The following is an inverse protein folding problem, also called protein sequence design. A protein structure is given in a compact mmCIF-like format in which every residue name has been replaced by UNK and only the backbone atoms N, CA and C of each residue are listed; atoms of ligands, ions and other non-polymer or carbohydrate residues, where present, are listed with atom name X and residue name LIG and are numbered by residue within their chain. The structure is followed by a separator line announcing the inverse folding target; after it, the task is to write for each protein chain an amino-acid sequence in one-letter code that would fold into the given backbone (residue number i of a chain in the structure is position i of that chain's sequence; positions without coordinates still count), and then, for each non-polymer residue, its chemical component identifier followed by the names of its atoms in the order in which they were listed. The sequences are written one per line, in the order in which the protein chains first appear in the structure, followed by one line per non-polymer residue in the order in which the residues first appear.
data_IF_626822463309
#
_entry.id   IF_626822463309
#
_cell.length_a   1.000
_cell.length_b   1.000
_cell.length_c   1.000
_cell.angle_alpha   90.00
_cell.angle_beta   90.00
_cell.angle_gamma   90.00
#
_symmetry.space_group_name_H-M   'P 1'
#
loop_
_entity.id
_entity.type
_entity.pdbx_description
1 polymer ?
#
# COMPACT_ATOMS: atom_id res chain seq x y z
N UNK A 1 -4.71 18.14 1.76
CA UNK A 1 -5.05 17.96 0.19
C UNK A 1 -3.75 17.55 -0.37
N UNK A 2 -3.57 16.86 -1.33
CA UNK A 2 -3.05 16.53 -2.67
C UNK A 2 -3.48 16.78 -3.88
N UNK A 3 -2.79 16.93 -5.02
CA UNK A 3 -2.72 16.52 -6.23
C UNK A 3 -1.18 16.39 -7.06
N UNK A 4 -1.65 15.28 -8.11
CA UNK A 4 -0.34 14.45 -8.40
C UNK A 4 -0.99 14.12 -9.87
N UNK A 5 -0.07 15.17 -11.06
CA UNK A 5 -0.65 14.87 -12.61
C UNK A 5 0.92 14.68 -13.05
N UNK A 6 0.86 14.03 -13.87
CA UNK A 6 2.22 14.28 -15.19
C UNK A 6 2.09 15.97 -16.01
N UNK A 7 0.96 15.99 -16.66
CA UNK A 7 0.26 17.34 -17.32
C UNK A 7 -0.23 18.42 -16.34
N UNK A 8 0.21 19.76 -16.78
CA UNK A 8 -0.44 21.16 -16.18
C UNK A 8 -1.86 20.81 -16.16
N UNK A 9 -2.65 20.44 -17.61
CA UNK A 9 -4.10 20.59 -17.38
C UNK A 9 -4.57 19.75 -16.96
N UNK A 10 -3.68 18.75 -15.82
CA UNK A 10 -4.20 17.44 -15.02
C UNK A 10 -4.56 18.24 -13.71
N UNK A 11 -3.60 19.33 -13.35
CA UNK A 11 -3.54 19.38 -12.32
C UNK A 11 -4.21 20.34 -11.68
N UNK A 12 -5.00 19.90 -10.37
CA UNK A 12 -6.28 20.83 -9.82
C UNK A 12 -6.03 21.47 -8.78
N UNK A 13 -6.05 23.13 -8.43
CA UNK A 13 -5.86 24.13 -7.57
C UNK A 13 -6.75 23.50 -6.41
N UNK A 14 -7.80 22.30 -6.19
CA UNK A 14 -8.62 21.81 -5.11
C UNK A 14 -8.17 21.10 -3.97
N UNK A 15 -6.57 20.87 -4.20
CA UNK A 15 -5.62 20.54 -2.60
C UNK A 15 -5.67 21.61 -1.69
N UNK A 16 -5.78 22.77 -1.81
CA UNK A 16 -6.23 23.66 -0.38
C UNK A 16 -6.96 24.27 -0.27
N UNK A 17 -8.34 23.83 -0.72
CA UNK A 17 -9.44 24.04 -0.56
C UNK A 17 -10.10 22.67 0.21
N UNK A 18 -9.44 21.36 -0.29
CA UNK A 18 -9.67 20.15 0.57
C UNK A 18 -8.66 20.15 1.40
N UNK A 19 -7.17 20.88 2.28
CA UNK A 19 -7.36 20.59 3.47
C UNK A 19 -7.84 21.94 4.17
N UNK A 20 -8.16 22.60 3.36
CA UNK A 20 -9.29 23.60 4.83
C UNK A 20 -10.54 22.95 4.99
N UNK A 21 -11.38 22.27 4.25
CA UNK A 21 -12.45 21.44 4.91
C UNK A 21 -12.26 20.66 5.50
N UNK A 22 -11.25 19.89 5.45
CA UNK A 22 -10.87 18.59 6.24
C UNK A 22 -10.16 19.11 7.60
N UNK A 23 -9.84 20.21 8.01
CA UNK A 23 -9.10 20.91 8.66
C UNK A 23 -10.60 21.22 9.50
N UNK A 24 -11.40 21.94 9.36
CA UNK A 24 -12.90 22.66 9.65
C UNK A 24 -13.50 21.67 10.42
N UNK A 25 -13.87 20.23 9.12
CA UNK A 25 -14.88 19.11 9.82
C UNK A 25 -14.01 18.18 10.45
N UNK A 26 -12.68 18.35 11.00
CA UNK A 26 -12.13 17.75 12.04
C UNK A 26 -12.29 18.26 13.27
N UNK A 27 -12.98 19.37 13.27
CA UNK A 27 -13.37 20.26 14.81
C UNK A 27 -14.16 19.25 15.53
N UNK A 28 -14.13 18.95 16.53
CA UNK A 28 -14.99 18.74 17.80
C UNK A 28 -15.17 17.26 17.46
N UNK A 29 -13.97 16.85 17.18
CA UNK A 29 -13.92 15.25 16.45
C UNK A 29 -13.77 14.06 18.52
N UNK A 30 -14.67 13.10 18.44
CA UNK A 30 -14.88 11.85 19.23
C UNK A 30 -13.51 11.22 19.41
N UNK A 31 -13.66 10.67 20.93
CA UNK A 31 -12.35 9.35 20.66
C UNK A 31 -13.58 8.13 20.61
N UNK A 32 -12.94 6.83 20.19
CA UNK A 32 -13.40 5.51 20.05
C UNK A 32 -12.66 5.11 21.21
N UNK A 33 -13.57 3.72 21.95
CA UNK A 33 -13.07 2.48 22.67
C UNK A 33 -11.68 1.81 21.82
N UNK A 34 -10.66 1.14 22.59
CA UNK A 34 -9.99 -0.05 22.11
C UNK A 34 -11.03 -0.98 21.61
N UNK A 35 -10.99 -1.55 20.56
CA UNK A 35 -12.16 -2.69 20.06
C UNK A 35 -11.20 -3.28 18.45
N UNK A 36 -12.32 -4.06 17.99
CA UNK A 36 -11.93 -4.42 16.74
C UNK A 36 -13.50 -3.57 15.65
N UNK A 37 -13.11 -3.04 14.54
CA UNK A 37 -13.91 -2.61 13.81
C UNK A 37 -14.11 -2.92 12.32
N UNK A 38 -15.03 -2.53 11.88
CA UNK A 38 -15.23 -2.32 10.03
C UNK A 38 -14.36 -0.87 10.00
N UNK A 39 -13.83 -1.14 8.54
CA UNK A 39 -13.13 0.25 8.23
C UNK A 39 -12.97 0.50 6.93
N UNK A 40 -12.85 1.71 6.78
CA UNK A 40 -12.69 2.11 4.76
C UNK A 40 -11.51 3.10 5.33
N UNK A 41 -10.60 2.42 4.86
CA UNK A 41 -9.45 3.06 4.30
C UNK A 41 -9.59 4.35 3.37
N UNK A 42 -8.99 5.30 3.49
CA UNK A 42 -8.82 6.82 2.43
C UNK A 42 -7.41 5.91 1.97
N UNK A 43 -7.50 6.91 0.37
CA UNK A 43 -6.02 6.71 -0.64
C UNK A 43 -5.09 6.95 0.52
N UNK A 44 -4.81 7.92 1.39
CA UNK A 44 -3.30 8.02 1.37
C UNK A 44 -3.30 7.04 2.66
N UNK A 45 -4.02 6.55 3.90
CA UNK A 45 -4.04 5.40 4.77
C UNK A 45 -3.64 3.98 4.16
N UNK A 46 -4.25 3.69 2.62
CA UNK A 46 -3.84 3.08 2.14
C UNK A 46 -2.49 2.64 1.35
N UNK A 47 -2.25 4.21 0.70
CA UNK A 47 -0.76 4.10 0.32
C UNK A 47 0.58 4.24 1.13
N UNK A 48 -0.07 4.29 2.59
CA UNK A 48 1.06 4.52 3.96
C UNK A 48 1.25 3.16 4.14
N UNK A 49 0.44 2.59 3.82
CA UNK A 49 0.36 1.13 4.47
C UNK A 49 1.02 -0.19 3.42
N UNK A 50 0.33 0.42 2.57
CA UNK A 50 1.14 -0.58 1.37
C UNK A 50 2.82 -0.41 1.40
N UNK A 51 3.05 0.83 1.58
CA UNK A 51 4.28 1.05 1.19
C UNK A 51 4.98 0.76 2.37
N UNK A 52 5.06 0.76 3.54
CA UNK A 52 5.73 1.07 4.85
C UNK A 52 5.59 -0.52 5.26
N UNK A 53 4.38 -0.92 5.23
CA UNK A 53 4.27 -2.81 5.44
C UNK A 53 4.27 -3.67 4.50
N UNK A 54 3.19 -3.37 3.56
CA UNK A 54 3.52 -4.78 2.56
C UNK A 54 4.12 -4.81 1.40
N UNK A 55 4.58 -3.41 0.66
CA UNK A 55 5.82 -3.54 -0.64
C UNK A 55 6.58 -4.29 -0.24
N UNK A 56 7.59 -3.59 0.80
CA UNK A 56 8.96 -4.88 1.80
C UNK A 56 8.56 -6.07 1.85
N UNK A 57 7.81 -6.75 2.11
CA UNK A 57 6.92 -7.85 1.62
C UNK A 57 7.32 -8.60 0.47
N UNK A 58 7.26 -7.50 -0.67
CA UNK A 58 6.68 -8.32 -2.20
C UNK A 58 7.63 -7.42 -2.82
N UNK A 59 9.36 -7.99 -2.09
CA UNK A 59 10.58 -7.75 -3.15
C UNK A 59 11.66 -8.89 -3.16
N UNK A 60 12.10 -9.50 -4.08
CA UNK A 60 12.65 -10.09 -4.30
C UNK A 60 14.07 -10.36 -3.41
N UNK A 61 14.65 -9.15 -2.90
CA UNK A 61 15.91 -9.21 -2.30
C UNK A 61 14.98 -9.61 -0.29
N UNK A 62 14.12 -9.48 -0.19
CA UNK A 62 13.33 -9.41 1.51
C UNK A 62 12.98 -10.87 1.30
N UNK A 63 12.81 -11.56 -0.11
CA UNK A 63 12.75 -13.35 -0.10
C UNK A 63 13.71 -13.50 -0.24
N UNK A 64 14.77 -13.38 -0.37
CA UNK A 64 16.24 -13.81 -0.87
C UNK A 64 16.87 -14.22 0.78
N UNK A 65 16.76 -12.56 1.24
CA UNK A 65 16.78 -12.80 2.55
C UNK A 65 16.09 -13.56 3.50
N UNK A 66 14.95 -14.19 3.48
CA UNK A 66 14.14 -14.88 4.31
C UNK A 66 13.67 -13.98 5.73
N UNK A 67 13.03 -12.49 4.85
CA UNK A 67 12.87 -11.32 5.77
C UNK A 67 11.34 -10.83 4.75
N UNK A 68 10.77 -11.90 4.11
CA UNK A 68 9.39 -11.14 4.23
C UNK A 68 8.16 -12.68 4.55
N UNK A 69 6.99 -11.72 4.71
CA UNK A 69 6.21 -12.30 5.33
C UNK A 69 5.56 -13.78 4.01
N UNK A 70 5.76 -13.22 3.47
CA UNK A 70 5.05 -14.39 1.56
C UNK A 70 5.83 -15.59 1.50
N UNK A 71 6.89 -15.26 2.21
CA UNK A 71 8.13 -16.96 1.90
C UNK A 71 7.56 -17.99 1.54
N UNK A 72 7.59 -18.62 0.91
CA UNK A 72 7.09 -20.12 0.33
C UNK A 72 5.51 -19.82 -0.60
N UNK A 73 5.31 -18.68 -0.25
CA UNK A 73 4.13 -18.74 -0.74
C UNK A 73 3.55 -18.41 -2.35
N UNK A 74 4.45 -17.81 -3.31
CA UNK A 74 4.80 -17.61 -4.31
C UNK A 74 3.87 -18.51 -5.41
N UNK A 75 2.61 -18.18 -6.04
CA UNK A 75 1.58 -18.94 -6.44
C UNK A 75 0.65 -19.31 -5.77
N UNK A 76 0.29 -18.65 -4.42
CA UNK A 76 -0.65 -19.06 -3.83
C UNK A 76 -1.83 -18.08 -3.11
N UNK A 77 -2.93 -18.14 -2.38
CA UNK A 77 -3.68 -17.67 -2.21
C UNK A 77 -3.12 -16.08 -0.87
N UNK A 78 -2.85 -15.15 -0.74
CA UNK A 78 -2.26 -14.10 0.26
C UNK A 78 -3.52 -13.03 0.32
N UNK A 79 -4.50 -12.87 -0.17
CA UNK A 79 -5.54 -12.12 -0.12
C UNK A 79 -6.96 -12.30 -0.64
N UNK A 80 -7.81 -11.68 -0.37
CA UNK A 80 -9.05 -11.86 -0.69
C UNK A 80 -8.99 -11.62 -2.25
N UNK A 81 -10.11 -12.57 -2.51
CA UNK A 81 -10.32 -12.75 -4.29
C UNK A 81 -10.29 -11.29 -5.53
N UNK A 82 -11.06 -10.58 -4.37
CA UNK A 82 -11.23 -9.18 -5.21
C UNK A 82 -9.56 -8.22 -5.57
N UNK A 83 -8.91 -8.86 -4.71
CA UNK A 83 -7.29 -8.20 -4.39
C UNK A 83 -6.61 -8.17 -5.46
N UNK A 84 -6.33 -6.72 -6.24
CA UNK A 84 -5.04 -6.72 -7.43
C UNK A 84 -4.66 -6.02 -6.86
N UNK A 85 -2.96 -6.17 -6.81
CA UNK A 85 -1.76 -5.53 -6.82
C UNK A 85 -1.03 -5.46 -8.22
N UNK A 86 -0.54 -4.53 -8.94
CA UNK A 86 0.40 -4.13 -9.45
C UNK A 86 1.43 -3.20 -9.68
N UNK A 87 2.69 -3.37 -10.28
CA UNK A 87 3.44 -1.93 -10.18
C UNK A 87 3.96 -1.54 -12.22
N UNK A 88 3.56 -0.44 -12.41
CA UNK A 88 3.29 -0.44 -13.72
C UNK A 88 4.53 0.98 -13.82
N UNK A 89 5.77 0.46 -14.31
CA UNK A 89 7.04 1.33 -14.62
C UNK A 89 7.08 1.71 -16.24
N UNK A 90 6.10 0.85 -16.91
CA UNK A 90 5.91 1.80 -18.48
C UNK A 90 4.67 2.51 -18.76
N UNK A 91 3.64 2.40 -17.72
CA UNK A 91 2.30 3.22 -18.42
C UNK A 91 2.11 4.79 -18.51
N UNK A 92 1.43 4.52 -19.84
CA UNK A 92 1.82 5.97 -20.64
C UNK A 92 0.96 7.16 -19.54
N UNK A 93 1.58 8.11 -19.56
CA UNK A 93 1.38 9.64 -18.53
C UNK A 93 1.23 9.09 -17.37
N UNK A 94 1.80 8.51 -16.33
CA UNK A 94 1.59 8.26 -15.26
C UNK A 94 2.89 8.84 -14.66
N UNK A 95 3.04 9.50 -13.69
CA UNK A 95 3.63 10.55 -13.04
C UNK A 95 5.25 9.80 -12.89
N UNK A 96 5.23 8.34 -12.05
CA UNK A 96 6.74 7.73 -11.67
C UNK A 96 7.00 6.87 -12.87
N UNK A 97 6.64 7.40 -14.27
CA UNK A 97 6.88 6.30 -15.21
C UNK A 97 8.64 6.01 -16.08
N UNK A 98 8.97 5.17 -16.05
CA UNK A 98 10.60 5.19 -16.61
C UNK A 98 10.68 3.86 -17.72
N UNK A 99 11.00 4.21 -18.57
CA UNK A 99 11.48 3.59 -20.09
C UNK A 99 12.01 2.19 -19.89
N UNK A 100 13.67 3.03 -18.44
CA UNK A 100 14.37 1.85 -18.97
C UNK A 100 14.67 1.96 -16.72
N UNK A 101 15.33 0.98 -16.28
CA UNK A 101 15.49 1.01 -15.43
C UNK A 101 17.19 1.34 -14.75
N UNK A 102 17.52 1.84 -14.06
CA UNK A 102 19.13 2.30 -13.68
C UNK A 102 20.28 1.18 -13.64
N UNK A 103 19.99 -0.21 -14.04
CA UNK A 103 20.49 -1.19 -14.35
C UNK A 103 20.18 -1.42 -16.11
N UNK A 104 19.80 -0.65 -16.65
CA UNK A 104 19.46 -0.42 -18.20
C UNK A 104 18.62 -1.69 -18.75
N UNK A 105 17.30 -2.17 -18.16
CA UNK A 105 16.60 -3.04 -18.50
C UNK A 105 15.47 -2.56 -18.90
N UNK A 106 14.82 -2.84 -19.63
CA UNK A 106 13.26 -2.37 -19.58
C UNK A 106 12.51 -2.00 -18.54
N UNK A 107 11.77 -0.81 -18.27
CA UNK A 107 10.79 -1.64 -17.86
C UNK A 107 9.08 -1.99 -17.86
N UNK A 108 8.30 -2.12 -16.98
CA UNK A 108 7.12 -2.81 -17.39
C UNK A 108 5.97 -2.81 -16.12
N UNK A 109 5.15 -3.66 -16.78
CA UNK A 109 4.04 -3.97 -15.61
C UNK A 109 4.63 -5.66 -14.79
N UNK A 110 4.33 -5.53 -13.50
CA UNK A 110 4.33 -6.74 -13.15
C UNK A 110 3.42 -6.67 -12.27
N UNK A 111 2.88 -7.83 -12.25
CA UNK A 111 1.70 -8.18 -10.93
C UNK A 111 2.22 -9.02 -10.09
N UNK A 112 1.91 -7.94 -8.64
CA UNK A 112 1.98 -8.66 -7.21
C UNK A 112 1.29 -9.57 -6.65
N UNK A 113 0.29 -9.56 -6.92
CA UNK A 113 -1.61 -10.02 -6.33
C UNK A 113 -2.60 -9.98 -7.52
N UNK A 114 -2.44 -10.86 -7.97
CA UNK A 114 -3.65 -11.42 -9.01
C UNK A 114 -4.74 -12.09 -8.63
N UNK A 115 -5.89 -11.62 -8.24
CA UNK A 115 -7.08 -12.30 -7.89
C UNK A 115 -7.09 -12.78 -6.13
N UNK A 116 -6.34 -12.50 -5.55
CA UNK A 116 -6.00 -12.86 -4.25
C UNK A 116 -4.79 -13.49 -4.38
N UNK A 117 -3.78 -14.09 -5.61
CA UNK A 117 -2.63 -14.97 -5.28
C UNK A 117 -1.59 -14.06 -5.71
N UNK A 118 -0.44 -14.18 -4.63
CA UNK A 118 0.74 -13.85 -5.06
C UNK A 118 1.56 -14.13 -6.23
N UNK A 119 1.27 -13.38 -7.57
CA UNK A 119 2.03 -13.93 -8.52
C UNK A 119 3.34 -13.35 -8.69
N UNK A 120 3.89 -12.25 -8.48
CA UNK A 120 4.97 -12.13 -8.68
C UNK A 120 5.43 -11.50 -7.88
N UNK A 121 7.00 -10.74 -7.93
CA UNK A 121 7.57 -9.95 -6.99
C UNK A 121 8.11 -8.88 -7.56
N UNK A 122 8.62 -7.49 -6.82
CA UNK A 122 9.51 -6.46 -7.62
C UNK A 122 11.21 -7.01 -7.44
N UNK A 123 11.36 -6.99 -8.73
CA UNK A 123 12.98 -7.30 -8.52
C UNK A 123 13.82 -6.56 -9.33
N UNK A 124 15.04 -6.57 -9.13
CA UNK A 124 16.51 -6.02 -9.46
C UNK A 124 17.10 -7.26 -10.20
N UNK A 125 18.15 -6.78 -11.38
CA UNK A 125 18.91 -7.68 -11.76
C UNK A 125 19.38 -8.46 -10.96
N UNK A 126 20.21 -8.13 -10.20
CA UNK A 126 21.46 -8.23 -9.04
C UNK A 126 20.40 -9.73 -7.89
N UNK A 127 19.52 -9.40 -7.52
CA UNK A 127 19.03 -10.42 -6.73
C UNK A 127 18.12 -11.16 -7.33
N UNK A 128 17.72 -11.06 -8.72
CA UNK A 128 17.24 -11.54 -9.97
C UNK A 128 18.55 -13.14 -10.11
N UNK A 129 19.62 -12.74 -10.40
CA UNK A 129 21.12 -13.66 -10.55
C UNK A 129 21.04 -14.03 -8.72
N UNK A 130 21.10 -13.84 -7.51
CA UNK A 130 21.46 -13.92 -6.61
C UNK A 130 20.03 -15.46 -5.96
N UNK A 131 18.96 -15.27 -6.41
CA UNK A 131 17.91 -16.16 -6.18
C UNK A 131 18.37 -17.08 -7.39
N UNK A 132 18.07 -16.93 -8.73
CA UNK A 132 18.43 -18.38 -9.34
C UNK A 132 19.22 -19.36 -8.68
N UNK A 133 20.31 -18.52 -8.28
CA UNK A 133 21.31 -19.59 -8.14
C UNK A 133 21.77 -19.58 -6.55
N UNK A 134 20.18 -19.93 -5.47
CA UNK A 134 20.22 -20.06 -4.34
C UNK A 134 20.12 -21.46 -4.04
N UNK A 135 20.70 -22.08 -3.15
CA UNK A 135 20.32 -23.61 -2.70
C UNK A 135 19.27 -23.55 -2.16
N UNK A 136 18.36 -22.55 -1.40
CA UNK A 136 17.75 -22.80 -0.67
C UNK A 136 16.44 -21.83 -1.02
N UNK A 137 16.59 -20.96 -2.78
CA UNK A 137 15.58 -20.52 -3.69
C UNK A 137 14.30 -20.83 -3.36
N UNK A 138 14.19 -22.60 -3.53
CA UNK A 138 12.75 -23.25 -3.89
C UNK A 138 11.95 -23.17 -2.51
N UNK A 139 12.91 -23.27 -1.11
CA UNK A 139 11.91 -23.17 0.03
C UNK A 139 11.76 -21.45 -0.01
N UNK A 140 12.56 -20.67 -0.29
CA UNK A 140 12.04 -19.09 -0.20
C UNK A 140 10.77 -18.83 -1.00
N UNK A 141 10.54 -19.28 -2.40
CA UNK A 141 9.70 -18.90 -2.66
C UNK A 141 8.70 -19.86 -3.33
N UNK A 142 8.54 -21.00 -2.77
CA UNK A 142 8.11 -22.27 -2.58
C UNK A 142 7.62 -23.17 -4.06
N UNK A 143 8.27 -22.41 -4.98
CA UNK A 143 8.15 -22.87 -6.34
C UNK A 143 9.91 -23.06 -7.20
N UNK A 144 10.36 -24.10 -8.08
CA UNK A 144 11.35 -23.70 -8.04
C UNK A 144 11.77 -22.90 -8.96
N UNK A 145 13.07 -22.01 -8.64
CA UNK A 145 13.55 -20.66 -8.75
C UNK A 145 13.63 -20.74 -10.80
N UNK A 146 14.16 -21.40 -11.29
CA UNK A 146 14.14 -21.06 -12.60
C UNK A 146 12.72 -21.15 -13.18
N UNK A 147 11.43 -21.79 -12.60
CA UNK A 147 10.46 -21.74 -13.11
C UNK A 147 9.46 -19.91 -12.80
N UNK A 148 10.09 -19.90 -11.55
CA UNK A 148 9.64 -18.70 -10.64
C UNK A 148 10.11 -17.49 -11.42
N UNK A 149 11.26 -17.67 -11.52
CA UNK A 149 12.13 -16.43 -12.04
C UNK A 149 11.79 -16.28 -13.83
N UNK A 150 11.64 -17.53 -14.66
CA UNK A 150 10.95 -17.00 -16.28
C UNK A 150 9.42 -16.19 -15.97
N UNK A 151 9.06 -15.99 -15.05
CA UNK A 151 7.55 -15.08 -15.07
C UNK A 151 8.07 -13.76 -14.20
N UNK A 152 8.73 -13.68 -13.27
CA UNK A 152 9.36 -11.99 -12.53
C UNK A 152 10.78 -12.14 -13.30
N UNK A 153 10.43 -10.75 -14.29
CA UNK A 153 11.30 -10.06 -15.09
C UNK A 153 12.21 -8.96 -13.86
N UNK A 154 13.49 -8.65 -13.78
CA UNK A 154 14.24 -7.79 -13.41
C UNK A 154 13.74 -6.36 -13.96
N UNK A 155 12.91 -5.77 -13.60
CA UNK A 155 11.80 -4.91 -14.25
C UNK A 155 11.93 -3.34 -13.40
N UNK A 156 12.90 -3.53 -12.07
CA UNK A 156 12.22 -2.33 -10.87
C UNK A 156 13.66 -2.14 -10.00
N UNK A 157 14.88 -2.23 -10.84
CA UNK A 157 16.13 -1.71 -10.27
C UNK A 157 16.37 -0.63 -10.72
N UNK A 158 15.85 0.18 -9.14
CA UNK A 158 16.02 1.43 -9.35
C UNK A 158 16.93 1.92 -7.90
N UNK A 159 18.19 3.01 -7.91
CA UNK A 159 18.80 3.59 -7.16
C UNK A 159 17.64 4.56 -5.86
N UNK A 160 17.96 4.04 -4.84
CA UNK A 160 16.95 4.53 -3.79
C UNK A 160 17.11 6.11 -4.02
N UNK A 161 16.37 7.45 -4.21
CA UNK A 161 16.56 8.51 -3.95
C UNK A 161 16.37 9.33 -2.72
N UNK A 162 17.62 9.82 -2.60
CA UNK A 162 17.24 10.29 -0.87
C UNK A 162 16.75 12.10 -1.18
N UNK A 163 15.60 12.19 -1.04
CA UNK A 163 15.35 13.75 -1.08
C UNK A 163 15.03 14.71 -2.53
N UNK A 164 14.62 13.25 -2.98
CA UNK A 164 13.87 13.54 -4.45
C UNK A 164 15.55 14.09 -5.72
N UNK A 165 16.34 13.41 -5.29
CA UNK A 165 18.02 13.39 -5.79
C UNK A 165 18.43 11.94 -6.45
N UNK A 166 18.50 11.86 -7.53
CA UNK A 166 19.78 10.79 -7.76
C UNK A 166 20.82 10.38 -7.09
N UNK A 167 21.14 8.95 -6.72
CA UNK A 167 22.28 8.56 -5.82
C UNK A 167 23.06 7.91 -6.30
N UNK A 168 24.20 8.40 -7.35
CA UNK A 168 24.98 7.44 -8.34
C UNK A 168 25.50 6.91 -7.82
N UNK A 169 26.15 6.84 -5.98
CA UNK A 169 26.52 5.93 -5.44
C UNK A 169 26.27 4.78 -4.64
N UNK A 170 24.57 4.59 -4.70
CA UNK A 170 23.89 4.04 -4.23
C UNK A 170 23.67 2.87 -5.45
N UNK A 171 23.97 1.63 -4.66
CA UNK A 171 23.56 0.18 -5.63
C UNK A 171 21.52 0.35 -5.64
N UNK A 172 21.72 0.00 -7.13
CA UNK A 172 20.13 -0.16 -7.71
C UNK A 172 19.57 -1.18 -6.35
N UNK A 173 18.01 -1.47 -6.66
CA UNK A 173 17.71 -2.31 -5.74
C UNK A 173 16.17 -2.28 -5.93
N UNK A 174 14.89 -3.50 -5.32
CA UNK A 174 13.81 -3.30 -6.20
C UNK A 174 12.69 -2.36 -5.32
N UNK A 175 13.13 -1.59 -6.57
CA UNK A 175 11.72 0.04 -6.18
C UNK A 175 10.61 0.14 -7.21
N UNK A 176 9.77 0.33 -6.63
CA UNK A 176 8.12 0.23 -7.28
C UNK A 176 8.44 1.86 -7.88
N UNK A 177 7.50 1.65 -9.31
CA UNK A 177 7.86 3.04 -9.60
C UNK A 177 5.88 3.39 -9.65
N UNK A 178 4.77 2.64 -10.43
CA UNK A 178 3.59 3.29 -10.54
C UNK A 178 2.97 2.32 -9.74
N UNK A 179 2.53 2.10 -8.36
CA UNK A 179 2.01 1.12 -7.39
C UNK A 179 0.01 1.19 -7.83
N UNK A 180 -0.40 0.06 -8.58
CA UNK A 180 -2.23 0.64 -8.53
C UNK A 180 -2.89 -0.87 -7.69
N UNK A 181 -3.79 -0.63 -6.80
CA UNK A 181 -4.57 -1.69 -6.27
C UNK A 181 -5.76 -1.27 -7.18
N UNK A 182 -6.14 -2.56 -7.59
CA UNK A 182 -7.68 -2.16 -7.83
C UNK A 182 -8.69 -3.96 -7.37
N UNK A 183 -9.80 -3.06 -7.06
CA UNK A 183 -10.40 -4.15 -7.22
C UNK A 183 -11.45 -4.99 -7.75
N UNK A 184 -12.27 -6.53 -8.02
CA UNK A 184 -12.67 -6.69 -8.68
C UNK A 184 -13.71 -7.64 -8.60
N UNK A 185 -14.95 -6.98 -8.57
CA UNK A 185 -15.03 -6.17 -8.90
C UNK A 185 -15.03 -4.64 -8.09
N UNK A 186 -14.73 -3.59 -8.90
CA UNK A 186 -14.99 -2.19 -8.04
C UNK A 186 -15.84 -1.85 -7.85
N UNK A 187 -15.91 -1.04 -6.84
CA UNK A 187 -17.05 -0.28 -5.27
C UNK A 187 -17.10 1.06 -5.97
N UNK A 188 -18.96 1.57 -5.56
CA UNK A 188 -18.54 2.82 -5.50
C UNK A 188 -18.29 3.30 -3.85
N UNK A 189 -18.06 4.50 -3.66
CA UNK A 189 -17.91 4.62 -2.14
C UNK A 189 -18.96 4.25 -0.86
N UNK A 190 -20.37 4.77 -1.61
CA UNK A 190 -21.52 4.34 -1.00
C UNK A 190 -22.02 3.05 -1.00
N UNK A 191 -21.35 2.41 -2.11
CA UNK A 191 -21.60 0.71 -1.54
C UNK A 191 -20.24 -0.03 -0.41
N UNK A 192 -19.28 0.80 -0.71
CA UNK A 192 -17.96 0.22 0.67
C UNK A 192 -18.81 0.78 1.98
N UNK A 193 -19.72 1.96 2.16
CA UNK A 193 -20.26 2.32 2.85
C UNK A 193 -21.21 1.75 4.07
N UNK A 194 -22.28 0.96 2.45
CA UNK A 194 -22.74 0.10 3.07
C UNK A 194 -22.13 -1.53 3.27
N UNK A 195 -21.45 -2.01 3.38
CA UNK A 195 -20.45 -2.86 3.90
C UNK A 195 -20.31 -2.92 4.86
N UNK A 196 -19.67 -1.70 5.49
CA UNK A 196 -19.37 -1.38 6.81
C UNK A 196 -20.21 -0.97 7.66
N UNK A 197 -21.45 -0.45 7.09
CA UNK A 197 -22.54 -0.02 7.61
C UNK A 197 -22.17 0.66 9.12
N UNK A 198 -21.56 0.11 10.20
CA UNK A 198 -21.52 0.84 11.01
C UNK A 198 -19.67 0.47 11.85
N UNK A 199 -19.13 1.48 11.73
CA UNK A 199 -17.72 1.58 11.81
C UNK A 199 -16.46 2.66 11.58
N UNK A 200 -15.69 2.97 10.41
CA UNK A 200 -14.55 3.93 11.34
C UNK A 200 -14.14 4.39 9.61
N UNK A 201 -14.53 5.08 9.36
CA UNK A 201 -13.10 5.81 7.94
C UNK A 201 -11.96 6.58 8.55
N UNK A 202 -10.91 5.94 7.71
CA UNK A 202 -9.71 6.26 8.37
C UNK A 202 -8.88 6.78 6.89
N UNK A 203 -9.14 8.78 7.07
CA UNK A 203 -8.62 9.61 5.69
C UNK A 203 -6.83 9.15 5.70
N UNK A 204 -6.46 9.79 6.92
CA UNK A 204 -5.23 9.92 6.92
C UNK A 204 -4.36 9.63 8.21
N UNK A 205 -3.05 9.14 7.59
CA UNK A 205 -2.26 8.51 8.97
C UNK A 205 -0.94 8.81 8.89
N UNK A 206 -0.48 8.39 10.25
CA UNK A 206 1.13 8.57 10.39
C UNK A 206 1.91 7.82 10.86
N UNK A 207 3.41 7.97 10.61
CA UNK A 207 3.91 6.80 11.81
C UNK A 207 3.87 5.66 11.50
N UNK A 208 3.45 5.44 9.92
CA UNK A 208 3.26 3.80 10.28
C UNK A 208 4.54 2.93 10.08
N UNK A 209 4.91 1.99 10.26
CA UNK A 209 5.47 0.85 10.54
C UNK A 209 4.98 -0.57 11.07
N UNK A 210 6.38 -1.27 10.46
CA UNK A 210 6.24 -2.77 11.17
C UNK A 210 6.29 -2.91 12.68
N UNK A 211 6.00 -4.08 12.91
CA UNK A 211 6.22 -3.98 13.95
C UNK A 211 7.03 -5.78 14.42
N UNK A 212 7.45 -6.33 15.19
CA UNK A 212 8.00 -7.60 15.55
C UNK A 212 8.35 -8.03 14.47
N UNK A 213 9.18 -7.04 13.84
CA UNK A 213 9.72 -7.93 12.68
C UNK A 213 9.18 -7.62 11.50
N UNK A 214 9.83 -7.81 10.11
CA UNK A 214 9.47 -7.57 9.10
C UNK A 214 8.72 -9.47 8.36
N UNK A 215 9.13 -10.26 9.23
CA UNK A 215 8.35 -11.30 8.66
C UNK A 215 6.94 -11.84 9.06
N UNK A 216 6.04 -11.22 10.55
CA UNK A 216 5.44 -11.02 11.07
C UNK A 216 3.79 -10.51 10.28
N UNK A 217 4.24 -9.64 10.02
CA UNK A 217 3.01 -8.21 8.86
C UNK A 217 2.42 -7.59 9.85
N UNK A 218 2.98 -7.75 11.46
CA UNK A 218 2.49 -6.67 12.24
C UNK A 218 2.58 -5.32 12.07
N UNK A 219 2.09 -4.74 11.82
CA UNK A 219 1.87 -2.74 12.07
C UNK A 219 1.62 -1.96 12.53
N UNK A 220 2.05 -1.30 13.16
CA UNK A 220 1.68 0.17 14.06
C UNK A 220 1.44 1.70 13.12
N UNK A 221 0.30 2.13 13.62
CA UNK A 221 0.47 3.80 12.88
C UNK A 221 -1.13 4.72 13.87
N UNK A 222 -0.46 5.95 13.27
CA UNK A 222 -1.41 6.81 14.16
C UNK A 222 -2.64 7.67 13.33
N UNK A 223 -3.78 7.48 13.63
CA UNK A 223 -5.04 8.37 12.93
C UNK A 223 -4.70 9.35 13.20
N UNK A 224 -4.65 10.69 12.21
CA UNK A 224 -4.60 12.12 12.26
C UNK A 224 -5.29 13.43 11.98
N UNK A 225 -6.35 12.72 11.11
CA UNK A 225 -7.13 13.90 10.63
C UNK A 225 -8.50 12.85 8.92
N UNK A 226 -8.96 13.71 8.81
CA UNK A 226 -9.95 13.55 7.49
C UNK A 226 -10.46 11.79 8.15
N UNK A 227 -10.61 11.55 9.15
CA UNK A 227 -11.39 10.15 9.79
C UNK A 227 -12.82 10.40 10.58
N UNK A 228 -13.73 9.77 10.25
CA UNK A 228 -15.09 9.74 10.75
C UNK A 228 -15.40 8.52 11.35
N UNK A 229 -16.46 8.81 12.30
CA UNK A 229 -17.62 7.59 12.27
C UNK A 229 -18.60 7.51 11.24
N UNK A 230 -18.44 5.80 11.08
CA UNK A 230 -19.59 5.30 10.02
C UNK A 230 -20.52 4.71 10.88
N UNK A 231 -21.92 5.26 10.87
CA UNK A 231 -23.27 5.01 11.49
C UNK A 231 -24.32 4.58 10.30
N UNK A 232 -24.71 3.91 10.54
CA UNK A 232 -26.29 3.32 9.52
C UNK A 232 -25.45 3.33 7.88
N UNK A 233 -24.05 3.31 7.28
CA UNK A 233 -24.15 3.25 6.05
C UNK A 233 -23.81 4.58 5.68
N UNK A 234 -23.40 5.60 6.53
CA UNK A 234 -23.13 7.14 6.56
C UNK A 234 -22.02 7.64 7.14
N UNK A 235 -21.59 8.63 6.67
CA UNK A 235 -20.32 9.28 7.41
C UNK A 235 -21.17 10.17 8.83
N UNK A 236 -20.52 9.83 10.11
CA UNK A 236 -21.16 10.55 11.24
C UNK A 236 -20.26 11.91 11.43
N UNK A 237 -19.69 11.50 12.89
CA UNK A 237 -19.29 12.24 13.41
C UNK A 237 -17.92 12.52 13.07
N UNK A 238 -16.72 13.26 13.07
CA UNK A 238 -15.55 12.99 12.98
C UNK A 238 -14.71 12.64 14.13
N UNK A 239 -13.54 11.68 14.31
CA UNK A 239 -13.00 11.42 14.81
C UNK A 239 -11.77 12.40 15.76
N UNK A 240 -11.34 12.63 16.81
CA UNK A 240 -10.38 13.58 18.07
C UNK A 240 -9.35 12.69 16.73
N UNK A 241 -8.22 13.83 16.13
CA UNK A 241 -7.20 13.27 15.70
C UNK A 241 -5.92 13.23 16.56
N UNK A 242 -4.89 12.27 16.62
CA UNK A 242 -4.37 11.95 17.81
C UNK A 242 -4.57 11.04 18.76
N UNK A 243 -5.68 10.23 18.63
CA UNK A 243 -6.51 10.07 19.79
C UNK A 243 -6.46 8.45 19.90
N UNK A 244 -6.06 7.46 18.27
CA UNK A 244 -6.53 6.27 17.94
C UNK A 244 -5.10 6.13 17.32
N UNK A 245 -5.12 4.82 17.62
CA UNK A 245 -3.84 4.18 16.75
C UNK A 245 -4.33 2.67 16.16
N UNK A 246 -3.73 2.07 14.73
CA UNK A 246 -3.97 1.33 14.20
C UNK A 246 -2.73 0.14 15.36
N UNK A 247 -3.70 -1.08 15.10
CA UNK A 247 -3.01 -2.34 15.62
C UNK A 247 -3.01 -3.30 15.19
N UNK A 248 -2.50 -3.58 13.57
CA UNK A 248 -2.83 -4.70 12.72
C UNK A 248 -2.34 -5.51 12.22
N UNK A 249 -2.50 -6.42 11.56
CA UNK A 249 -1.63 -7.20 10.91
C UNK A 249 -1.86 -7.33 9.07
N UNK A 250 -0.91 -6.72 8.17
CA UNK A 250 -1.17 -6.82 6.91
C UNK A 250 -1.75 -7.52 5.93
N UNK A 251 -1.69 -8.96 6.74
CA UNK A 251 -2.19 -10.43 6.01
C UNK A 251 -2.90 -10.64 6.62
N UNK A 252 -3.49 -10.20 7.74
CA UNK A 252 -5.35 -10.24 8.26
C UNK A 252 -6.25 -9.16 7.48
N UNK A 253 -5.37 -7.59 6.93
CA UNK A 253 -5.85 -6.44 6.72
C UNK A 253 -6.78 -6.99 5.06
N UNK A 254 -5.02 -7.92 4.53
CA UNK A 254 -5.64 -7.81 2.65
C UNK A 254 -6.87 -8.96 2.60
N UNK A 255 -6.85 -10.20 3.51
CA UNK A 255 -7.63 -11.51 3.75
C UNK A 255 -9.15 -10.73 3.61
N UNK A 256 -9.03 -9.80 5.16
CA UNK A 256 -10.30 -9.14 5.33
C UNK A 256 -10.97 -8.20 4.33
N UNK A 257 -10.22 -8.28 3.23
CA UNK A 257 -10.85 -6.70 2.48
C UNK A 257 -12.24 -7.31 2.15
N UNK A 258 -13.26 -6.33 2.24
CA UNK A 258 -14.47 -6.40 2.30
C UNK A 258 -15.15 -6.18 0.88
N UNK A 259 -14.13 -4.63 0.49
CA UNK A 259 -14.52 -4.01 -1.00
C UNK A 259 -13.50 -3.16 -1.18
N UNK A 260 -13.28 -3.03 -2.46
CA UNK A 260 -12.22 -1.79 -3.10
C UNK A 260 -12.90 -0.88 -4.41
N UNK A 261 -12.94 0.46 -3.58
CA UNK A 261 -13.05 0.92 -4.24
C UNK A 261 -13.33 1.12 -6.29
N UNK A 262 -13.71 1.71 -7.46
CA UNK A 262 -13.00 1.22 -8.38
C UNK A 262 -12.49 2.60 -8.58
N UNK A 263 -12.65 3.93 -8.12
CA UNK A 263 -11.94 5.25 -7.82
C UNK A 263 -11.13 5.26 -7.33
N UNK A 264 -9.50 5.52 -8.34
CA UNK A 264 -8.60 5.27 -7.18
C UNK A 264 -7.74 7.16 -7.32
N UNK A 265 -6.90 7.51 -6.61
CA UNK A 265 -6.09 8.56 -6.51
C UNK A 265 -4.77 8.64 -6.68
N UNK A 266 -4.19 9.04 -6.83
CA UNK A 266 -2.75 9.34 -7.12
C UNK A 266 -2.32 10.35 -5.92
N UNK A 267 -1.37 9.13 -5.38
CA UNK A 267 -1.09 9.39 -4.25
C UNK A 267 1.01 9.34 -3.87
N UNK A 268 1.31 10.70 -3.43
CA UNK A 268 2.48 10.52 -3.37
C UNK A 268 3.01 10.25 -1.77
N UNK A 269 4.21 9.46 -1.65
CA UNK A 269 4.58 8.78 -0.25
C UNK A 269 5.38 9.72 0.43
N UNK A 270 5.65 10.07 1.28
CA UNK A 270 6.76 10.84 2.19
C UNK A 270 7.71 10.58 2.09
N UNK A 271 8.21 11.91 1.23
CA UNK A 271 9.88 11.91 1.12
C UNK A 271 10.50 10.85 -0.04
N UNK A 272 9.11 10.34 -1.32
CA UNK A 272 9.65 9.63 -2.46
C UNK A 272 8.63 10.05 -3.82
N UNK A 273 9.52 10.16 -4.50
CA UNK A 273 9.42 10.13 -6.26
C UNK A 273 8.32 9.48 -6.75
N UNK A 274 7.40 8.34 -5.63
CA UNK A 274 7.01 6.98 -6.56
C UNK A 274 5.26 7.72 -6.19
N UNK A 275 4.71 6.83 -6.90
CA UNK A 275 2.72 7.37 -7.01
C UNK A 275 2.30 6.07 -6.73
N UNK A 276 1.47 5.69 -5.38
CA UNK A 276 0.31 5.03 -5.57
C UNK A 276 -1.02 5.49 -6.00
N UNK A 277 -1.14 4.42 -6.59
CA UNK A 277 -2.81 4.60 -7.23
C UNK A 277 -3.92 3.92 -5.94
N UNK A 278 -3.82 4.43 -4.77
CA UNK A 278 -4.41 4.25 -4.28
C UNK A 278 -6.44 4.08 -3.90
N UNK A 279 -6.95 3.16 -4.53
CA UNK A 279 -8.41 3.28 -3.76
C UNK A 279 -8.72 3.81 -2.54
N UNK A 280 -10.04 3.58 -2.00
CA UNK A 280 -10.20 3.18 -0.56
C UNK A 280 -10.97 1.58 -0.72
N UNK A 281 -10.61 1.38 0.49
CA UNK A 281 -10.42 -0.01 0.86
C UNK A 281 -11.74 -0.48 2.32
N UNK A 282 -12.50 -1.08 1.85
CA UNK A 282 -13.26 -1.49 3.41
C UNK A 282 -12.50 -3.07 4.14
N UNK A 283 -12.50 -2.54 5.30
CA UNK A 283 -11.93 -4.09 5.98
C UNK A 283 -12.53 -4.38 7.11
N UNK A 284 -12.92 -5.16 7.73
CA UNK A 284 -13.29 -6.49 8.80
C UNK A 284 -12.46 -6.34 9.55
N UNK A 285 -12.98 -6.23 10.58
CA UNK A 285 -12.35 -6.33 11.88
C UNK A 285 -11.00 -5.98 12.09
N UNK A 286 -10.58 -4.81 11.80
CA UNK A 286 -9.26 -4.22 11.81
C UNK A 286 -9.28 -3.25 13.30
N UNK A 287 -7.97 -3.63 13.74
CA UNK A 287 -7.47 -3.51 15.19
C UNK A 287 -7.55 -1.82 15.88
N UNK A 288 -8.16 -1.25 16.43
CA UNK A 288 -7.71 0.61 16.59
C UNK A 288 -7.85 0.59 18.49
N UNK A 289 -6.65 1.11 18.58
CA UNK A 289 -6.65 1.08 20.25
C UNK A 289 -6.80 2.68 20.33
N UNK A 290 -7.01 2.85 21.64
CA UNK A 290 -7.40 4.37 22.02
C UNK A 290 -6.03 4.95 22.51
N UNK A 291 -5.14 5.67 22.17
CA UNK A 291 -4.22 6.20 22.76
C UNK A 291 -4.61 7.17 24.45
N UNK A 292 -4.39 6.98 25.47
CA UNK A 292 -4.54 7.42 26.69
C UNK A 292 -3.52 9.16 26.66
N UNK A 293 -4.75 9.82 27.57
CA UNK A 293 -4.45 11.41 27.44
C UNK A 293 -3.43 11.04 29.14
N UNK A 294 -2.20 11.33 28.68
CA UNK A 294 -1.20 11.04 29.99
C UNK A 294 -1.82 12.60 30.64
N UNK A 295 -2.11 12.26 32.29
CA UNK A 295 -2.61 13.35 33.04
C UNK A 295 -1.25 13.60 33.50
#
# INVERSE_FOLDING_TARGET
GWSVASKLAEFTGEAAAEAARNAIESMDGQRIPTGEYNVILGPQAVAEILEWVLMPGLSLDMFYAGASPFIGKLGQAVASADFNLYDDGAAPGLPSSKSITDEGLPTGRTDLIRGGELSGLLADYYNYQRMLNDPTGREKLGVNPADALAKIAPRNGFRPGNGGGRNFGAMPGAVSSNLVIEGTPGHSQEELLRLVRNGVYIGRIWYTYPVNGTTSGDFSGTIIGDSYLIKDGRFAAPLKPNTVRMNDNVLRLINNTLGIAAQRRATVRWSSDQVTWAPEIAVSGFGLEEISEYM
#
